data_IF_765807587603
#
_entry.id   IF_765807587603
#
_cell.length_a   1.000
_cell.length_b   1.000
_cell.length_c   1.000
_cell.angle_alpha   90.00
_cell.angle_beta   90.00
_cell.angle_gamma   90.00
#
_symmetry.space_group_name_H-M   'P 1'
#
loop_
_entity.id
_entity.type
_entity.pdbx_description
1 polymer ?
#
# COMPACT_ATOMS: atom_id res chain seq x y z
N UNK A 1 11.11 19.72 -1.04
CA UNK A 1 11.11 18.86 0.15
C UNK A 1 11.93 18.45 -0.13
N UNK A 2 12.33 17.70 0.99
CA UNK A 2 13.79 16.37 0.68
C UNK A 2 12.75 15.25 1.18
N UNK A 3 11.45 15.13 2.22
CA UNK A 3 10.60 13.98 2.47
C UNK A 3 10.17 13.62 1.09
N UNK A 4 9.78 14.35 -0.19
CA UNK A 4 9.18 14.27 -0.94
C UNK A 4 9.99 13.54 -2.21
N UNK A 5 11.41 14.57 -2.20
CA UNK A 5 12.62 14.06 -3.22
C UNK A 5 12.77 12.15 -2.94
N UNK A 6 12.65 12.40 -1.34
CA UNK A 6 13.58 11.31 -0.74
C UNK A 6 12.53 10.04 -0.97
N UNK A 7 10.64 10.03 -1.02
CA UNK A 7 10.10 8.69 -1.23
C UNK A 7 9.88 9.04 -2.92
N UNK A 8 10.14 9.83 -3.77
CA UNK A 8 10.43 9.74 -5.39
C UNK A 8 11.70 8.60 -5.71
N UNK A 9 12.43 8.76 -4.88
CA UNK A 9 13.54 8.31 -4.83
C UNK A 9 13.58 6.60 -4.59
N UNK A 10 12.98 6.57 -3.71
CA UNK A 10 12.66 4.99 -3.09
C UNK A 10 11.68 4.47 -3.67
N UNK A 11 10.69 4.92 -4.33
CA UNK A 11 9.37 4.17 -5.18
C UNK A 11 9.24 4.73 -6.50
N UNK A 12 9.55 6.01 -7.20
CA UNK A 12 9.50 6.57 -8.33
C UNK A 12 7.91 7.42 -7.94
N UNK A 13 7.75 7.94 -8.83
CA UNK A 13 6.52 8.87 -8.74
C UNK A 13 5.03 8.46 -9.44
N UNK A 14 4.92 7.07 -8.62
CA UNK A 14 3.91 6.35 -8.99
C UNK A 14 2.67 6.16 -7.92
N UNK A 15 1.13 5.71 -7.75
CA UNK A 15 0.71 5.42 -7.30
C UNK A 15 1.06 3.93 -6.88
N UNK A 16 1.17 3.36 -5.40
CA UNK A 16 1.40 2.29 -4.88
C UNK A 16 0.05 1.48 -5.44
N UNK A 17 -1.31 1.88 -5.85
CA UNK A 17 -2.48 0.84 -5.32
C UNK A 17 -2.76 0.85 -7.29
N UNK A 18 -2.41 1.70 -8.03
CA UNK A 18 -3.07 1.59 -9.42
C UNK A 18 -2.30 2.16 -10.80
N UNK A 19 -0.57 2.38 -10.03
CA UNK A 19 0.47 2.41 -11.14
C UNK A 19 0.13 3.67 -12.12
N UNK A 20 -0.43 4.23 -11.41
CA UNK A 20 -1.19 5.67 -11.99
C UNK A 20 0.31 6.88 -12.07
N UNK A 21 0.01 7.52 -12.71
CA UNK A 21 1.57 8.83 -12.49
C UNK A 21 0.12 10.17 -13.17
N UNK A 22 0.94 11.42 -12.53
CA UNK A 22 0.19 12.79 -13.17
C UNK A 22 0.10 13.38 -11.81
N UNK A 23 -0.54 14.71 -11.80
CA UNK A 23 -0.66 15.70 -10.78
C UNK A 23 -1.58 15.13 -9.69
N UNK A 24 -1.94 13.98 -9.68
CA UNK A 24 -2.76 14.10 -8.30
C UNK A 24 -1.56 13.06 -7.72
N UNK A 25 -0.72 12.52 -8.17
CA UNK A 25 -0.27 12.15 -6.73
C UNK A 25 0.39 12.76 -5.62
N UNK A 26 0.12 12.46 -4.90
CA UNK A 26 0.63 13.23 -2.81
C UNK A 26 0.94 11.61 -2.02
N UNK A 27 1.59 12.46 -1.49
CA UNK A 27 1.90 11.74 -0.10
C UNK A 27 1.13 11.25 0.98
N UNK A 28 0.91 10.02 1.32
CA UNK A 28 -0.15 9.68 2.16
C UNK A 28 0.08 8.98 3.19
N UNK A 29 -0.60 9.15 4.11
CA UNK A 29 0.12 8.60 5.33
C UNK A 29 -0.47 6.72 5.55
N UNK A 30 0.08 5.80 5.23
CA UNK A 30 -0.41 4.40 5.46
C UNK A 30 -1.10 4.10 6.46
N UNK A 31 -1.68 4.73 7.77
CA UNK A 31 -1.95 4.73 9.53
C UNK A 31 -3.34 5.76 9.68
N UNK A 32 -3.52 6.29 8.74
CA UNK A 32 -4.41 7.41 8.32
C UNK A 32 -4.11 8.81 9.24
N UNK A 33 -4.60 9.81 9.01
CA UNK A 33 -4.59 10.91 9.00
C UNK A 33 -4.26 11.42 10.58
N UNK A 34 -3.91 10.60 11.56
CA UNK A 34 -4.16 11.19 12.93
C UNK A 34 -2.39 12.13 13.28
N UNK A 35 -2.85 13.45 13.14
CA UNK A 35 -2.24 14.66 13.50
C UNK A 35 -1.63 14.67 14.88
N UNK A 36 -0.37 15.12 15.08
CA UNK A 36 0.36 15.42 16.19
C UNK A 36 1.16 14.33 16.69
N UNK A 37 1.58 13.02 15.76
CA UNK A 37 2.36 12.09 16.14
C UNK A 37 3.88 12.89 15.66
N UNK A 38 4.47 12.30 17.06
CA UNK A 38 6.05 12.78 16.65
C UNK A 38 6.76 12.32 15.36
N UNK A 39 6.31 11.22 14.69
CA UNK A 39 7.57 10.47 13.76
C UNK A 39 6.50 10.36 12.31
N UNK A 40 5.50 10.93 11.86
CA UNK A 40 4.55 10.78 11.04
C UNK A 40 4.75 11.09 9.64
N UNK A 41 5.57 12.04 9.53
CA UNK A 41 6.60 12.06 8.02
C UNK A 41 7.84 11.01 8.38
N UNK A 42 7.99 9.94 8.79
CA UNK A 42 8.87 9.05 8.34
C UNK A 42 8.66 8.53 7.03
N UNK A 43 9.74 7.89 6.56
CA UNK A 43 9.66 7.36 4.91
C UNK A 43 8.36 6.39 5.00
N UNK A 44 8.91 4.69 6.04
CA UNK A 44 7.61 3.74 6.22
C UNK A 44 6.63 4.19 6.43
N UNK A 45 6.17 5.32 6.68
CA UNK A 45 4.98 6.10 6.76
C UNK A 45 4.25 6.50 6.13
N UNK A 46 4.76 6.48 4.84
CA UNK A 46 4.45 7.26 3.52
C UNK A 46 4.45 6.47 2.06
N UNK A 47 3.26 6.85 1.57
CA UNK A 47 3.33 6.08 0.37
C UNK A 47 3.17 7.09 -0.92
N UNK A 48 3.09 7.07 -2.25
CA UNK A 48 2.33 7.72 -3.25
C UNK A 48 1.01 7.07 -3.78
N UNK A 49 0.51 7.92 -3.56
CA UNK A 49 -0.99 7.82 -3.84
C UNK A 49 -1.85 8.40 -5.03
N UNK A 50 -2.90 8.22 -5.73
CA UNK A 50 -3.45 9.55 -6.33
C UNK A 50 -4.48 9.42 -5.46
N UNK A 51 -5.09 10.96 -5.14
CA UNK A 51 -6.17 11.74 -4.45
C UNK A 51 -6.97 10.76 -4.82
N UNK A 52 -7.74 10.74 -5.99
CA UNK A 52 -9.12 9.72 -5.84
C UNK A 52 -8.88 8.33 -5.36
N UNK A 53 -7.89 8.03 -6.16
CA UNK A 53 -8.05 6.41 -5.45
C UNK A 53 -7.78 6.35 -3.76
N UNK A 54 -6.77 7.38 -3.23
CA UNK A 54 -7.54 7.61 -1.57
C UNK A 54 -8.66 8.10 -0.89
N UNK A 55 -9.17 8.76 -1.66
CA UNK A 55 -10.66 8.68 -1.55
C UNK A 55 -10.91 7.71 -1.73
N UNK A 56 -11.90 6.41 -2.74
CA UNK A 56 -11.88 5.57 -2.72
C UNK A 56 -11.52 4.34 -1.89
N UNK A 57 -10.31 4.26 -0.98
CA UNK A 57 -9.94 3.96 0.33
C UNK A 57 -11.03 4.14 1.51
N UNK A 58 -10.54 5.42 1.66
CA UNK A 58 -11.48 5.61 2.83
C UNK A 58 -13.11 5.17 2.41
N UNK A 59 -13.45 5.12 1.56
CA UNK A 59 -15.02 5.35 1.01
C UNK A 59 -15.60 4.16 0.67
N UNK A 60 -14.55 3.20 0.11
CA UNK A 60 -15.53 2.26 -0.42
C UNK A 60 -14.89 0.80 0.19
N UNK A 61 -15.62 0.11 0.45
CA UNK A 61 -15.17 -1.66 1.37
C UNK A 61 -14.00 -2.31 0.28
N UNK A 62 -14.13 -2.48 -0.54
CA UNK A 62 -13.46 -3.51 -1.71
C UNK A 62 -11.98 -2.81 -2.03
N UNK A 63 -11.95 -1.29 -1.85
CA UNK A 63 -10.80 -0.17 -2.13
C UNK A 63 -10.02 -0.73 -0.66
N UNK A 64 -11.16 -0.40 0.67
CA UNK A 64 -10.27 -0.46 1.68
C UNK A 64 -9.81 -1.85 2.15
N UNK A 65 -10.51 -3.28 1.63
CA UNK A 65 -9.58 -4.30 2.17
C UNK A 65 -8.68 -4.66 1.15
N UNK A 66 -8.96 -4.20 -0.04
CA UNK A 66 -7.28 -4.34 -1.05
C UNK A 66 -6.29 -3.57 -0.22
N UNK A 67 -6.30 -2.16 0.05
CA UNK A 67 -5.30 -1.36 0.33
C UNK A 67 -4.73 -2.26 2.00
N UNK A 68 -5.68 -2.57 2.73
CA UNK A 68 -5.23 -3.73 3.54
C UNK A 68 -4.51 -4.94 3.28
N UNK A 69 -5.08 -5.28 2.69
CA UNK A 69 -4.24 -6.63 2.02
C UNK A 69 -3.13 -6.82 1.60
N UNK A 70 -3.23 -5.41 0.96
CA UNK A 70 -1.25 -5.02 0.06
C UNK A 70 -0.47 -3.91 1.07
N UNK A 71 -0.85 -3.68 2.43
CA UNK A 71 -0.12 -2.99 3.58
C UNK A 71 0.02 -1.50 3.03
N UNK A 72 -1.22 -1.19 2.01
CA UNK A 72 -0.86 0.61 1.68
C UNK A 72 -1.59 1.28 3.29
N UNK A 73 -2.94 0.51 3.30
CA UNK A 73 -3.40 1.21 4.82
C UNK A 73 -3.03 0.09 6.12
N UNK A 74 -2.74 0.93 6.39
CA UNK A 74 -2.12 0.06 8.40
C UNK A 74 -3.14 0.34 9.21
N UNK A 75 -2.89 -0.20 10.32
CA UNK A 75 -3.50 -0.22 11.64
C UNK A 75 -2.64 0.95 12.23
N UNK A 76 -3.07 2.16 13.37
CA UNK A 76 -2.69 3.45 13.42
C UNK A 76 -1.50 2.87 14.39
N UNK A 77 -1.75 1.80 15.32
CA UNK A 77 -0.58 1.34 16.24
C UNK A 77 0.41 0.28 15.48
N UNK A 78 0.27 -0.01 14.51
CA UNK A 78 1.14 -1.07 13.87
C UNK A 78 2.44 -0.27 13.07
N UNK A 79 3.61 -1.35 13.53
CA UNK A 79 4.90 -1.00 13.10
C UNK A 79 4.88 -0.65 11.36
N UNK A 80 5.29 0.72 10.70
CA UNK A 80 5.17 0.52 9.53
C UNK A 80 6.59 -0.30 8.61
N UNK A 81 7.27 -0.65 9.31
CA UNK A 81 8.44 -1.57 9.13
C UNK A 81 7.97 -2.92 9.27
N UNK A 82 7.09 -3.33 9.76
CA UNK A 82 6.72 -5.01 10.03
C UNK A 82 5.86 -5.08 8.91
N UNK A 83 5.45 -4.14 8.56
CA UNK A 83 3.72 -4.21 6.92
C UNK A 83 4.31 -4.04 6.18
N UNK A 84 4.50 -5.49 5.02
CA UNK A 84 5.23 -5.12 3.98
C UNK A 84 4.30 -4.33 3.19
N UNK A 85 4.80 -3.72 1.98
CA UNK A 85 3.86 -2.86 0.63
C UNK A 85 4.03 -4.02 -0.49
N UNK A 86 2.63 -3.85 -1.53
CA UNK A 86 2.75 -4.50 -2.27
C UNK A 86 2.84 -3.46 -3.32
N UNK A 87 3.55 -3.10 -4.11
CA UNK A 87 3.65 -2.14 -5.31
C UNK A 87 2.97 -2.72 -6.11
N UNK A 88 1.34 -2.17 -6.72
CA UNK A 88 1.11 -2.80 -8.38
C UNK A 88 1.87 -2.89 -8.84
N UNK A 89 2.31 -1.15 -10.16
CA UNK A 89 3.31 -1.05 -11.09
C UNK A 89 4.47 -2.20 -11.03
N UNK A 90 4.91 -2.94 -9.93
CA UNK A 90 6.33 -3.64 -9.79
C UNK A 90 5.61 -5.19 -9.70
N UNK A 91 4.63 -5.40 -9.59
CA UNK A 91 4.20 -6.80 -8.76
C UNK A 91 4.83 -7.26 -7.80
N UNK A 92 5.56 -6.87 -7.09
CA UNK A 92 6.39 -6.95 -5.55
C UNK A 92 6.28 -6.56 -4.55
N UNK A 93 6.67 -7.27 -3.50
CA UNK A 93 6.62 -7.04 -1.97
C UNK A 93 7.62 -6.54 -1.79
N UNK A 94 7.93 -5.04 -0.85
CA UNK A 94 8.76 -4.37 0.17
C UNK A 94 8.60 -3.99 1.51
N UNK A 95 9.66 -4.68 1.95
CA UNK A 95 9.33 -4.10 3.79
C UNK A 95 10.76 -2.77 3.53
N UNK A 96 9.78 -1.60 4.00
CA UNK A 96 10.13 -0.43 4.10
C UNK A 96 11.12 0.02 5.47
N UNK A 97 12.35 0.44 5.26
CA UNK A 97 12.70 0.44 6.41
C UNK A 97 14.09 1.74 6.34
N UNK A 98 13.72 3.07 7.11
CA UNK A 98 14.87 4.09 6.96
C UNK A 98 14.26 4.80 5.60
N UNK A 99 15.37 5.42 5.08
CA UNK A 99 14.96 5.71 3.94
C UNK A 99 15.16 5.03 2.22
N UNK A 100 14.98 3.43 2.70
CA UNK A 100 14.70 2.78 1.68
C UNK A 100 13.74 1.75 1.68
N UNK A 101 13.56 0.79 0.89
CA UNK A 101 12.86 -0.32 0.61
C UNK A 101 13.77 -1.96 0.22
N UNK A 102 13.18 -3.07 0.94
CA UNK A 102 13.93 -3.85 0.73
C UNK A 102 12.91 -5.20 -0.19
N UNK A 103 13.15 -5.67 -0.86
CA UNK A 103 12.44 -6.98 -1.78
C UNK A 103 12.37 -8.17 -0.37
N UNK A 104 10.81 -8.81 -0.47
CA UNK A 104 10.88 -9.71 -0.13
C UNK A 104 9.56 -10.67 -0.58
N UNK A 105 10.13 -11.77 -0.66
CA UNK A 105 8.47 -12.86 -1.83
C UNK A 105 7.20 -13.00 -0.99
N UNK A 106 6.56 -13.45 -1.67
CA UNK A 106 5.09 -13.29 -1.42
C UNK A 106 4.69 -14.31 -0.24
N UNK A 107 5.62 -15.53 -0.38
CA UNK A 107 5.64 -16.09 1.41
C UNK A 107 5.78 -15.39 2.72
N UNK A 108 7.31 -14.60 2.30
CA UNK A 108 7.54 -13.87 3.50
C UNK A 108 6.46 -12.58 3.67
N UNK A 109 6.15 -12.23 2.70
CA UNK A 109 5.33 -10.93 3.15
C UNK A 109 3.80 -11.71 3.56
N UNK A 110 3.20 -12.66 3.44
CA UNK A 110 2.17 -13.39 3.89
C UNK A 110 2.55 -13.65 5.36
N UNK A 111 3.68 -13.70 5.77
CA UNK A 111 4.19 -14.46 7.00
C UNK A 111 3.85 -13.24 7.67
N UNK A 112 4.66 -12.35 7.31
CA UNK A 112 4.97 -11.09 8.38
C UNK A 112 3.23 -10.51 8.47
N UNK A 113 2.82 -10.18 7.80
CA UNK A 113 1.01 -9.99 7.59
C UNK A 113 -0.06 -10.52 8.72
N UNK A 114 0.82 -11.86 9.22
CA UNK A 114 -0.21 -13.25 9.84
C UNK A 114 0.58 -12.64 11.03
N UNK A 115 1.87 -11.83 11.43
CA UNK A 115 2.71 -11.38 12.71
C UNK A 115 1.72 -10.54 12.98
N UNK A 116 1.35 -9.77 12.32
CA UNK A 116 0.79 -8.32 12.58
C UNK A 116 -0.79 -7.85 12.87
N UNK A 117 -1.25 -8.94 11.84
CA UNK A 117 -3.05 -9.24 11.88
C UNK A 117 -3.57 -10.41 12.40
N UNK A 118 -4.75 -10.17 13.00
CA UNK A 118 -5.44 -11.60 13.35
C UNK A 118 -5.84 -12.27 11.63
N UNK A 119 -5.89 -13.84 11.73
CA UNK A 119 -5.40 -14.33 10.43
C UNK A 119 -6.82 -14.19 9.62
N UNK A 120 -8.14 -14.45 10.11
CA UNK A 120 -9.48 -14.51 9.28
C UNK A 120 -9.51 -13.54 8.75
N UNK A 121 -9.41 -12.22 9.94
CA UNK A 121 -9.24 -11.09 9.09
C UNK A 121 -8.43 -10.55 7.86
N UNK A 122 -6.99 -10.85 7.98
CA UNK A 122 -6.18 -10.94 6.79
C UNK A 122 -6.57 -11.60 5.85
N UNK A 123 -6.99 -13.04 5.95
CA UNK A 123 -7.48 -13.83 4.58
C UNK A 123 -8.63 -12.90 4.14
N UNK A 124 -9.51 -12.23 4.87
CA UNK A 124 -10.69 -11.71 3.90
C UNK A 124 -10.25 -10.83 3.03
N UNK A 125 -9.21 -9.58 3.78
CA UNK A 125 -8.69 -8.89 2.94
C UNK A 125 -7.99 -9.40 1.85
N UNK A 126 -7.25 -10.32 1.96
CA UNK A 126 -6.97 -10.36 0.89
C UNK A 126 -7.55 -11.44 -0.53
N UNK A 127 -8.25 -12.15 0.08
CA UNK A 127 -9.68 -13.10 -0.70
C UNK A 127 -10.39 -11.74 -1.43
N UNK A 128 -10.60 -10.49 -1.12
CA UNK A 128 -11.10 -9.60 -1.83
C UNK A 128 -9.93 -8.91 -2.81
N UNK A 129 -9.29 -8.51 -2.16
CA UNK A 129 -8.04 -8.10 -3.06
C UNK A 129 -7.45 -9.00 -4.67
N UNK A 130 -7.95 -10.87 -4.03
CA UNK A 130 -7.08 -11.30 -4.92
C UNK A 130 -8.61 -11.56 -6.03
N UNK A 131 -9.41 -11.41 -5.56
CA UNK A 131 -10.72 -11.28 -6.46
C UNK A 131 -10.99 -10.46 -7.97
N UNK A 132 -10.73 -9.14 -6.87
CA UNK A 132 -10.31 -8.12 -7.52
C UNK A 132 -9.32 -8.01 -9.03
N UNK A 133 -8.35 -8.70 -8.37
CA UNK A 133 -6.89 -8.40 -9.25
C UNK A 133 -7.58 -9.57 -10.23
N UNK A 134 -7.92 -10.16 -10.36
CA UNK A 134 -8.77 -11.17 -11.23
C UNK A 134 -9.47 -10.64 -12.14
N UNK A 135 -10.72 -9.82 -11.74
CA UNK A 135 -11.47 -9.60 -12.31
C UNK A 135 -10.71 -8.44 -13.69
N UNK A 136 -9.46 -7.66 -12.89
CA UNK A 136 -8.80 -7.13 -13.69
C UNK A 136 -8.14 -7.51 -15.04
N UNK A 137 -7.94 -8.69 -14.52
CA UNK A 137 -6.76 -9.39 -15.50
C UNK A 137 -8.29 -10.01 -16.91
N UNK A 138 -8.78 -10.80 -16.01
CA UNK A 138 -10.05 -10.98 -17.16
C UNK A 138 -10.30 -9.75 -18.14
N UNK A 139 -10.71 -8.46 -17.49
CA UNK A 139 -11.12 -7.57 -18.45
C UNK A 139 -10.37 -7.12 -19.22
N UNK A 140 -9.26 -6.82 -19.11
CA UNK A 140 -8.23 -6.64 -19.61
C UNK A 140 -7.77 -7.74 -20.89
N UNK A 141 -7.92 -9.04 -20.62
CA UNK A 141 -8.01 -9.76 -21.61
C UNK A 141 -8.81 -10.37 -22.69
N UNK A 142 -10.45 -9.98 -22.11
CA UNK A 142 -11.55 -9.95 -22.89
C UNK A 142 -12.23 -8.76 -23.30
N UNK A 143 -11.54 -7.46 -22.80
CA UNK A 143 -11.36 -6.19 -23.20
C UNK A 143 -11.25 -5.82 -24.22
N UNK A 144 -12.27 -5.40 -25.16
CA UNK A 144 -11.95 -4.54 -26.55
C UNK A 144 -12.20 -3.03 -26.64
#
# INVERSE_FOLDING_TARGET
>A
MRVLRDLERRDGRVCAMTATTGDRLVPQHRAGGMGGRKNKHELPRLLWLDSIVNGWIESDPIWQATAKAWGVKISLHADPTKVPVFFQHEHAWFVLEGDGRKFVTATVALDMMLDVYDEDAYFAWKSIADDTAQSRALNLRGGR
#
